data_IF_272036227375
#
_entry.id   IF_272036227375
#
_cell.length_a   1.000
_cell.length_b   1.000
_cell.length_c   1.000
_cell.angle_alpha   90.00
_cell.angle_beta   90.00
_cell.angle_gamma   90.00
#
_symmetry.space_group_name_H-M   'P 1'
#
loop_
_entity.id
_entity.type
_entity.pdbx_description
1 polymer ?
#
# COMPACT_ATOMS: atom_id res chain seq x y z
N UNK A 1 -30.39 -3.34 0.19
CA UNK A 1 -29.44 -4.13 0.40
C UNK A 1 -28.50 -3.52 1.20
N UNK A 2 -27.98 -3.83 2.38
CA UNK A 2 -27.11 -3.60 2.94
C UNK A 2 -25.70 -3.67 2.77
N UNK A 3 -24.76 -2.95 2.08
CA UNK A 3 -23.32 -3.22 2.18
C UNK A 3 -22.95 -3.66 3.15
N UNK A 4 -22.25 -4.96 3.41
CA UNK A 4 -21.78 -5.74 4.24
C UNK A 4 -20.39 -5.43 4.55
N UNK A 5 -20.11 -4.79 5.64
CA UNK A 5 -18.76 -4.08 5.92
C UNK A 5 -18.16 -5.57 6.74
N UNK A 6 -17.06 -5.83 5.44
CA UNK A 6 -16.37 -7.25 5.00
C UNK A 6 -15.38 -6.82 6.56
N UNK A 7 -15.86 -7.54 7.63
CA UNK A 7 -15.04 -7.89 8.82
C UNK A 7 -13.83 -8.75 8.28
N UNK A 8 -13.09 -8.54 7.58
CA UNK A 8 -11.63 -9.31 7.49
C UNK A 8 -10.37 -8.52 7.63
N UNK A 9 -9.62 -8.29 8.56
CA UNK A 9 -8.53 -7.53 8.19
C UNK A 9 -7.43 -8.10 7.13
N UNK A 10 -7.86 -7.00 5.59
CA UNK A 10 -6.82 -7.11 4.97
C UNK A 10 -5.75 -7.84 4.87
N UNK A 11 -6.09 -9.27 3.75
CA UNK A 11 -5.63 -10.32 3.31
C UNK A 11 -5.12 -9.60 1.65
N UNK A 12 -4.15 -8.53 1.61
CA UNK A 12 -4.20 -7.87 0.29
C UNK A 12 -4.05 -9.37 -0.65
N UNK A 13 -5.01 -9.71 -1.39
CA UNK A 13 -5.07 -10.75 -2.40
C UNK A 13 -3.66 -10.83 -3.38
N UNK A 14 -3.31 -11.87 -3.70
CA UNK A 14 -2.26 -11.90 -4.82
C UNK A 14 -2.53 -11.46 -5.95
N UNK A 15 -3.70 -10.62 -6.28
CA UNK A 15 -4.72 -9.60 -7.48
C UNK A 15 -4.36 -8.36 -7.25
N UNK A 16 -4.37 -8.26 -6.15
CA UNK A 16 -4.25 -6.71 -5.96
C UNK A 16 -2.89 -6.22 -5.40
N UNK A 17 -1.72 -7.46 -4.79
CA UNK A 17 -0.46 -7.21 -5.66
C UNK A 17 -0.02 -7.15 -6.88
N UNK A 18 -0.32 -7.93 -7.48
CA UNK A 18 0.20 -8.01 -8.68
C UNK A 18 -0.49 -6.71 -9.67
N UNK A 19 -1.46 -6.05 -9.20
CA UNK A 19 -2.48 -4.95 -9.97
C UNK A 19 -1.12 -4.04 -9.27
N UNK A 20 -1.31 -3.91 -7.83
CA UNK A 20 -0.21 -2.11 -7.45
C UNK A 20 1.09 -2.88 -7.92
N UNK A 21 1.92 -3.77 -8.07
CA UNK A 21 3.09 -4.87 -8.88
C UNK A 21 3.23 -3.85 -10.08
N UNK A 22 2.11 -4.06 -11.26
CA UNK A 22 2.14 -3.38 -12.42
C UNK A 22 2.22 -1.82 -12.71
N UNK A 23 1.12 -1.62 -11.86
CA UNK A 23 0.69 0.26 -11.69
C UNK A 23 2.23 1.04 -10.73
N UNK A 24 2.44 0.30 -10.00
CA UNK A 24 4.25 1.14 -9.65
C UNK A 24 5.50 0.75 -10.34
N UNK A 25 5.10 -0.57 -11.34
CA UNK A 25 6.31 -0.77 -11.88
C UNK A 25 7.38 -1.45 -11.21
N UNK A 26 7.04 -2.06 -10.07
CA UNK A 26 8.04 -2.75 -9.61
C UNK A 26 7.73 -4.32 -9.07
N UNK A 27 8.63 -5.59 -8.26
CA UNK A 27 8.37 -6.74 -8.49
C UNK A 27 7.48 -6.93 -7.16
N UNK A 28 6.71 -7.63 -6.98
CA UNK A 28 5.68 -7.82 -5.52
C UNK A 28 6.27 -7.89 -4.32
N UNK A 29 7.46 -8.34 -4.37
CA UNK A 29 8.48 -8.42 -3.03
C UNK A 29 9.08 -6.82 -2.41
N UNK A 30 9.05 -6.01 -3.40
CA UNK A 30 8.78 -4.83 -3.17
C UNK A 30 7.65 -3.92 -2.71
N UNK A 31 6.26 -4.81 -2.76
CA UNK A 31 4.98 -3.68 -2.02
C UNK A 31 4.89 -4.35 -0.86
N UNK A 32 4.97 -3.23 -0.11
CA UNK A 32 4.37 -3.56 1.53
C UNK A 32 3.04 -2.52 1.51
N UNK A 33 2.53 -2.51 3.36
CA UNK A 33 1.78 -1.58 3.61
C UNK A 33 2.77 -0.26 3.99
N UNK A 34 1.76 0.99 3.84
CA UNK A 34 2.17 2.19 4.51
C UNK A 34 1.62 2.04 5.64
N UNK A 35 2.69 3.04 6.45
CA UNK A 35 3.36 2.40 8.43
C UNK A 35 1.84 3.94 8.76
N UNK A 36 1.36 4.45 7.76
CA UNK A 36 0.35 5.64 8.10
C UNK A 36 -0.91 5.13 7.89
N UNK A 37 -1.10 4.65 6.77
CA UNK A 37 -2.66 4.44 6.22
C UNK A 37 -2.91 3.23 5.89
N UNK A 38 -1.82 2.32 5.61
CA UNK A 38 -1.97 0.93 5.39
C UNK A 38 -2.49 0.56 4.05
N UNK A 39 -1.92 1.60 3.19
CA UNK A 39 -2.16 1.55 1.80
C UNK A 39 -1.19 0.79 1.09
N UNK A 40 -0.95 0.38 0.34
CA UNK A 40 -0.08 -0.86 -0.51
C UNK A 40 0.33 0.13 -1.86
N UNK A 41 1.90 -0.18 -1.25
CA UNK A 41 3.05 0.94 -1.83
C UNK A 41 4.31 -0.01 -2.12
N UNK A 42 5.08 1.00 -2.54
CA UNK A 42 6.63 0.21 -2.89
C UNK A 42 7.15 1.20 -1.19
N UNK A 43 7.38 -0.51 -0.48
CA UNK A 43 8.13 -0.01 0.63
C UNK A 43 9.52 -0.89 0.99
N UNK A 44 9.93 -1.30 -0.05
CA UNK A 44 11.36 -2.23 0.11
C UNK A 44 11.90 -2.01 -1.62
N UNK A 45 12.88 -1.92 -1.22
CA UNK A 45 14.08 -1.81 -2.87
C UNK A 45 14.59 -0.68 -2.65
N UNK A 46 15.39 -0.34 -3.98
CA UNK A 46 15.98 0.94 -4.31
C UNK A 46 14.91 2.29 -4.44
N UNK A 47 13.96 2.42 -4.30
CA UNK A 47 12.61 3.31 -3.59
C UNK A 47 11.65 3.27 -2.53
N UNK A 48 12.55 2.40 -1.70
CA UNK A 48 11.81 2.14 -0.26
C UNK A 48 11.62 3.31 0.20
N UNK A 49 10.15 3.33 0.85
CA UNK A 49 9.15 4.23 1.77
C UNK A 49 8.80 3.81 2.92
N UNK A 50 9.34 4.36 4.15
CA UNK A 50 7.88 3.63 5.27
C UNK A 50 6.98 4.47 4.83
N UNK A 51 6.22 5.78 4.53
CA UNK A 51 5.09 6.10 4.62
C UNK A 51 5.27 6.38 2.71
N UNK A 52 3.32 6.08 2.58
CA UNK A 52 3.11 6.77 1.00
C UNK A 52 2.93 8.22 0.88
N UNK A 53 3.14 8.60 -0.38
CA UNK A 53 3.32 9.72 -1.10
C UNK A 53 2.24 11.12 -0.29
N UNK A 54 0.92 11.05 0.10
CA UNK A 54 0.26 11.29 1.09
C UNK A 54 0.57 11.62 2.46
N UNK A 55 0.53 10.43 3.11
CA UNK A 55 1.18 10.80 4.63
C UNK A 55 2.66 11.13 4.55
N UNK A 56 2.94 11.08 3.74
CA UNK A 56 4.46 11.64 3.80
C UNK A 56 4.63 13.38 3.58
N UNK A 57 3.71 13.96 2.85
CA UNK A 57 3.09 15.38 2.82
C UNK A 57 3.03 15.34 3.99
N UNK A 58 1.51 14.94 4.60
CA UNK A 58 1.40 15.17 5.76
C UNK A 58 2.30 15.41 6.65
N UNK A 59 3.14 14.56 6.82
CA UNK A 59 3.91 14.42 7.86
C UNK A 59 5.03 16.05 7.95
N UNK A 60 5.39 16.13 6.57
CA UNK A 60 6.32 16.95 6.56
C UNK A 60 5.73 18.36 5.92
N UNK A 61 4.29 18.46 6.05
CA UNK A 61 3.76 19.64 5.59
C UNK A 61 3.37 20.19 7.44
N UNK A 62 4.05 19.59 8.25
CA UNK A 62 3.53 19.93 9.94
C UNK A 62 5.13 20.74 10.76
#
# INVERSE_FOLDING_TARGET
MPLQRSVKPTLITSVERAAASAALGCPPWELGLCAGCGQLMRRHGRYAAMYCAVCRAELNGR
#
